data_IF_186157116927
#
_entry.id   IF_186157116927
#
_cell.length_a   1.000
_cell.length_b   1.000
_cell.length_c   1.000
_cell.angle_alpha   90.00
_cell.angle_beta   90.00
_cell.angle_gamma   90.00
#
_symmetry.space_group_name_H-M   'P 1'
#
loop_
_entity.id
_entity.type
_entity.pdbx_description
1 polymer ?
#
# COMPACT_ATOMS: atom_id res chain seq x y z
N UNK A 1 -29.19 -7.18 -37.88
CA UNK A 1 -29.11 -6.18 -36.59
C UNK A 1 -27.97 -4.96 -36.84
N UNK A 2 -28.43 -4.30 -37.56
CA UNK A 2 -27.48 -3.04 -37.65
C UNK A 2 -27.45 -1.75 -36.64
N UNK A 3 -26.38 -1.98 -36.11
CA UNK A 3 -26.13 -1.15 -35.16
C UNK A 3 -26.63 0.81 -35.34
N UNK A 4 -27.78 1.62 -35.05
CA UNK A 4 -27.55 2.83 -35.26
C UNK A 4 -26.52 3.39 -35.42
N UNK A 5 -26.22 3.98 -36.74
CA UNK A 5 -25.21 5.29 -37.04
C UNK A 5 -25.80 6.21 -36.39
N UNK A 6 -25.23 6.82 -35.07
CA UNK A 6 -25.46 8.24 -34.40
C UNK A 6 -24.65 8.68 -35.37
N UNK A 7 -25.61 10.03 -35.33
CA UNK A 7 -25.09 11.01 -36.28
C UNK A 7 -24.44 11.97 -35.99
N UNK A 8 -22.92 11.81 -35.48
CA UNK A 8 -22.19 12.42 -34.65
C UNK A 8 -22.36 13.95 -35.45
N UNK A 9 -22.61 14.50 -34.01
CA UNK A 9 -22.34 15.83 -34.16
C UNK A 9 -21.89 16.77 -35.41
N UNK A 10 -21.94 18.49 -36.05
CA UNK A 10 -20.90 19.11 -36.49
C UNK A 10 -19.44 19.22 -36.08
N UNK A 11 -19.79 19.46 -34.88
CA UNK A 11 -18.27 19.54 -33.47
C UNK A 11 -17.53 18.24 -33.51
N UNK A 12 -18.29 17.61 -33.05
CA UNK A 12 -17.37 16.33 -32.83
C UNK A 12 -17.01 16.11 -34.30
N UNK A 13 -17.43 15.52 -35.43
CA UNK A 13 -16.81 15.53 -36.97
C UNK A 13 -15.42 16.86 -36.88
N UNK A 14 -15.25 17.35 -36.36
CA UNK A 14 -14.33 18.84 -36.59
C UNK A 14 -13.76 18.12 -35.51
N UNK A 15 -13.99 17.93 -34.31
CA UNK A 15 -12.44 17.88 -33.76
C UNK A 15 -11.77 16.05 -33.71
N UNK A 16 -12.97 14.99 -34.53
CA UNK A 16 -12.16 13.66 -34.90
C UNK A 16 -11.62 14.13 -36.03
N UNK A 17 -11.97 14.88 -37.07
CA UNK A 17 -11.11 14.94 -38.05
C UNK A 17 -9.53 16.06 -37.78
N UNK A 18 -9.28 16.69 -37.15
CA UNK A 18 -8.58 17.66 -36.34
C UNK A 18 -7.68 16.52 -35.61
N UNK A 19 -8.04 15.54 -34.67
CA UNK A 19 -7.40 14.40 -34.05
C UNK A 19 -6.54 13.63 -35.40
N UNK A 20 -7.49 12.99 -36.33
CA UNK A 20 -7.13 12.30 -37.42
C UNK A 20 -6.04 13.17 -38.05
N UNK A 21 -6.43 14.42 -38.64
CA UNK A 21 -4.76 15.03 -39.10
C UNK A 21 -3.73 14.69 -38.06
N UNK A 22 -3.75 15.38 -37.26
CA UNK A 22 -2.72 15.44 -36.06
C UNK A 22 -2.14 14.19 -35.93
N UNK A 23 -3.06 12.87 -36.06
CA UNK A 23 -2.71 11.68 -35.76
C UNK A 23 -1.66 10.96 -37.03
N UNK A 24 -2.01 11.41 -38.07
CA UNK A 24 -1.71 11.84 -39.37
C UNK A 24 0.07 12.15 -39.75
N UNK A 25 0.03 13.17 -38.98
CA UNK A 25 1.18 14.16 -38.83
C UNK A 25 2.12 13.17 -38.66
N UNK A 26 3.53 13.23 -39.46
CA UNK A 26 4.29 12.34 -40.06
C UNK A 26 5.45 12.99 -38.18
N UNK A 27 6.21 12.41 -37.93
CA UNK A 27 6.91 12.56 -36.66
C UNK A 27 8.30 13.27 -37.44
N UNK A 28 8.61 13.68 -38.66
CA UNK A 28 9.94 14.01 -39.10
C UNK A 28 9.49 15.76 -39.13
N UNK A 29 7.82 15.52 -39.49
CA UNK A 29 7.24 17.19 -39.29
C UNK A 29 6.62 17.52 -37.71
N UNK A 30 6.38 16.87 -36.88
CA UNK A 30 6.50 17.06 -35.44
C UNK A 30 7.87 17.41 -34.85
N UNK A 31 9.04 16.85 -34.83
CA UNK A 31 10.26 17.16 -34.56
C UNK A 31 11.19 17.74 -35.24
N UNK A 32 10.69 18.53 -36.24
CA UNK A 32 11.64 19.85 -36.98
C UNK A 32 12.62 19.10 -37.86
N UNK A 33 12.66 17.97 -38.13
CA UNK A 33 13.69 16.99 -38.67
C UNK A 33 14.75 16.26 -38.02
N UNK A 34 14.34 16.48 -36.61
CA UNK A 34 15.12 15.15 -35.50
C UNK A 34 15.16 14.34 -35.40
N UNK A 35 15.61 12.92 -35.43
CA UNK A 35 15.49 11.22 -35.94
C UNK A 35 14.86 11.26 -34.50
N UNK A 36 12.96 10.68 -35.01
CA UNK A 36 12.33 10.42 -33.64
C UNK A 36 12.87 8.92 -33.03
N UNK A 37 13.99 8.37 -33.43
CA UNK A 37 14.53 7.32 -33.10
C UNK A 37 15.53 7.64 -31.43
N UNK A 38 16.34 8.70 -31.48
CA UNK A 38 16.98 9.94 -31.12
C UNK A 38 16.57 10.23 -29.76
N UNK A 39 15.27 11.02 -30.30
CA UNK A 39 14.71 11.35 -29.14
C UNK A 39 13.87 10.35 -27.94
N UNK A 40 12.95 9.42 -28.82
CA UNK A 40 12.63 8.23 -27.92
C UNK A 40 13.92 8.02 -26.99
N UNK A 41 14.92 7.81 -27.50
CA UNK A 41 15.87 7.21 -26.45
C UNK A 41 16.36 7.95 -25.73
N UNK A 42 16.78 9.30 -25.93
CA UNK A 42 17.34 10.70 -24.60
C UNK A 42 15.82 10.30 -24.11
N UNK A 43 14.47 10.40 -24.05
CA UNK A 43 13.41 10.63 -23.23
C UNK A 43 12.78 8.88 -22.30
N UNK A 44 13.19 8.10 -22.60
CA UNK A 44 13.81 6.99 -22.19
C UNK A 44 15.02 6.73 -21.00
N UNK A 45 15.81 7.15 -21.66
CA UNK A 45 16.99 7.33 -20.23
C UNK A 45 16.93 8.79 -19.38
N UNK A 46 15.78 9.34 -19.47
CA UNK A 46 15.66 10.48 -18.39
C UNK A 46 14.49 9.84 -17.86
N UNK A 47 13.48 9.01 -17.93
CA UNK A 47 12.64 8.07 -17.45
C UNK A 47 13.02 6.93 -16.89
N UNK A 48 14.11 6.41 -17.22
CA UNK A 48 14.99 5.30 -16.12
C UNK A 48 15.89 6.02 -15.25
N UNK A 49 16.67 7.12 -15.31
CA UNK A 49 17.01 8.11 -14.36
C UNK A 49 16.14 8.25 -12.83
N UNK A 50 15.07 8.59 -13.31
CA UNK A 50 14.12 9.14 -12.51
C UNK A 50 13.27 7.96 -11.89
N UNK A 51 13.18 7.13 -12.55
CA UNK A 51 12.21 5.52 -11.65
C UNK A 51 13.63 5.06 -10.85
N UNK A 52 14.97 4.87 -11.12
CA UNK A 52 15.95 4.64 -10.13
C UNK A 52 16.24 5.52 -9.17
N UNK A 53 16.18 7.06 -9.54
CA UNK A 53 16.01 7.68 -8.05
C UNK A 53 15.01 7.90 -7.33
N UNK A 54 13.58 7.48 -7.77
CA UNK A 54 12.38 7.58 -7.32
C UNK A 54 12.09 5.81 -6.03
N UNK A 55 13.25 5.03 -6.65
CA UNK A 55 13.35 3.42 -6.26
C UNK A 55 14.09 3.69 -5.04
N UNK A 56 15.41 4.57 -5.14
CA UNK A 56 16.78 4.72 -3.90
C UNK A 56 15.73 5.52 -2.79
N UNK A 57 15.10 6.24 -3.20
CA UNK A 57 14.01 7.42 -2.34
C UNK A 57 13.36 6.53 -1.59
N UNK A 58 12.55 5.62 -2.07
CA UNK A 58 11.63 4.45 -1.16
C UNK A 58 12.33 4.08 -0.75
N UNK A 59 12.93 2.97 -0.87
CA UNK A 59 14.44 2.14 -0.30
C UNK A 59 14.86 2.75 1.06
N UNK A 60 15.39 4.44 1.18
CA UNK A 60 15.90 5.35 2.01
C UNK A 60 15.02 5.12 3.29
N UNK A 61 13.61 6.00 2.59
CA UNK A 61 12.31 5.92 3.27
C UNK A 61 12.34 4.27 4.09
N UNK A 62 11.74 3.34 3.57
CA UNK A 62 11.88 1.94 4.02
C UNK A 62 12.72 1.60 5.06
N UNK A 63 13.71 2.11 5.02
CA UNK A 63 15.04 2.16 6.05
C UNK A 63 14.84 2.38 6.83
N UNK A 64 14.52 3.86 6.82
CA UNK A 64 14.48 4.67 7.88
C UNK A 64 13.11 4.23 9.22
N UNK A 65 12.44 3.49 8.06
CA UNK A 65 11.05 2.82 8.84
C UNK A 65 11.03 1.89 9.66
N UNK A 66 12.02 1.03 8.84
CA UNK A 66 12.63 -0.52 9.88
C UNK A 66 13.61 0.16 10.72
N UNK A 67 14.25 0.83 10.76
CA UNK A 67 15.50 1.86 12.38
C UNK A 67 14.29 2.25 13.05
N UNK A 68 13.78 3.06 12.84
CA UNK A 68 12.83 3.62 14.12
C UNK A 68 11.65 2.59 14.64
N UNK A 69 11.15 1.92 13.72
CA UNK A 69 10.30 0.56 14.35
C UNK A 69 11.06 -0.08 15.24
N UNK A 70 12.91 -0.33 15.19
CA UNK A 70 13.85 -1.19 15.59
C UNK A 70 14.02 -0.56 17.10
N UNK A 71 14.31 1.05 17.10
CA UNK A 71 14.34 1.83 18.08
C UNK A 71 13.13 2.41 18.98
N UNK A 72 12.06 2.71 18.53
CA UNK A 72 11.28 2.87 18.91
C UNK A 72 10.93 0.89 20.26
N UNK A 73 11.10 1.43 21.64
CA UNK A 73 10.53 0.48 22.25
C UNK A 73 9.42 0.24 21.91
N UNK A 74 9.07 -1.04 21.04
CA UNK A 74 7.21 -0.97 21.19
C UNK A 74 6.90 -0.43 22.67
N UNK A 75 5.78 0.33 22.96
CA UNK A 75 5.13 0.69 23.91
C UNK A 75 4.52 -0.52 24.57
N UNK A 76 5.12 -1.30 24.73
CA UNK A 76 5.08 -2.78 25.64
C UNK A 76 4.83 -2.36 26.94
N UNK A 77 3.48 -1.70 27.36
CA UNK A 77 3.19 -1.97 28.49
C UNK A 77 3.71 -3.18 29.37
N UNK A 78 4.32 -2.58 29.92
CA UNK A 78 5.46 -3.43 30.92
C UNK A 78 4.50 -4.93 31.45
N UNK A 79 4.76 -6.00 30.88
CA UNK A 79 4.28 -6.83 31.07
C UNK A 79 4.19 -7.24 32.77
N UNK A 80 3.80 -6.83 33.86
CA UNK A 80 4.65 -6.97 34.91
C UNK A 80 3.58 -8.35 35.77
N UNK A 81 2.94 -9.54 34.77
CA UNK A 81 2.77 -10.46 35.38
C UNK A 81 3.31 -11.51 35.30
N UNK A 82 2.65 -13.10 35.79
CA UNK A 82 3.82 -14.20 35.07
C UNK A 82 3.27 -14.38 34.20
N UNK A 83 4.51 -15.23 33.56
CA UNK A 83 3.96 -16.09 32.27
C UNK A 83 2.69 -17.07 32.63
N UNK A 84 2.71 -17.18 33.93
CA UNK A 84 1.46 -18.34 33.79
C UNK A 84 0.05 -17.48 33.61
N UNK A 85 0.04 -16.35 34.48
CA UNK A 85 -0.83 -15.56 34.46
C UNK A 85 -1.54 -15.74 32.72
N UNK A 86 -0.43 -14.61 31.83
CA UNK A 86 -0.53 -14.73 30.27
C UNK A 86 -0.79 -15.95 29.38
N UNK A 87 -0.50 -17.09 30.40
CA UNK A 87 -1.22 -18.42 29.58
C UNK A 87 -2.20 -18.70 29.93
N UNK A 88 -3.15 -18.77 31.26
CA UNK A 88 -4.29 -18.61 31.44
C UNK A 88 -5.06 -17.91 30.95
N UNK A 89 -4.69 -16.11 31.05
CA UNK A 89 -5.61 -15.37 30.43
C UNK A 89 -5.60 -15.78 28.78
N UNK A 90 -5.04 -16.12 28.23
CA UNK A 90 -4.70 -16.64 26.88
C UNK A 90 -5.75 -17.87 26.12
N UNK A 91 -5.48 -18.52 27.48
CA UNK A 91 -6.81 -19.91 27.26
C UNK A 91 -8.51 -19.58 27.53
N UNK A 92 -8.44 -18.44 28.41
CA UNK A 92 -10.02 -18.06 28.66
C UNK A 92 -10.43 -17.41 27.13
N UNK A 93 -9.14 -16.52 27.04
CA UNK A 93 -9.59 -15.21 26.18
C UNK A 93 -9.71 -16.24 24.53
N UNK A 94 -9.48 -17.35 24.16
CA UNK A 94 -9.08 -18.21 22.98
C UNK A 94 -10.97 -18.37 22.60
N UNK A 95 -11.38 -18.45 24.22
CA UNK A 95 -13.01 -19.10 23.80
C UNK A 95 -13.79 -17.64 23.45
N UNK A 96 -13.48 -16.86 23.27
CA UNK A 96 -14.07 -15.21 22.73
C UNK A 96 -14.50 -14.86 21.81
N UNK A 97 -15.55 -15.13 21.18
CA UNK A 97 -15.85 -14.92 20.22
C UNK A 97 -15.77 -13.71 19.46
N UNK A 98 -14.99 -12.89 20.46
CA UNK A 98 -15.00 -11.17 19.62
C UNK A 98 -13.26 -11.00 18.71
N UNK A 99 -12.53 -12.38 19.06
CA UNK A 99 -11.30 -12.30 18.77
C UNK A 99 -10.70 -14.09 18.13
N UNK A 100 -10.66 -14.23 16.94
CA UNK A 100 -10.25 -15.47 16.42
C UNK A 100 -8.64 -15.82 16.72
N UNK A 101 -8.63 -16.03 18.11
CA UNK A 101 -7.05 -16.59 18.78
C UNK A 101 -7.07 -18.35 17.99
N UNK A 102 -6.05 -18.14 17.04
CA UNK A 102 -5.56 -19.29 16.62
C UNK A 102 -4.50 -19.98 17.72
N UNK A 103 -5.40 -20.89 18.78
CA UNK A 103 -5.23 -21.06 19.89
C UNK A 103 -4.54 -22.38 20.14
N UNK A 104 -4.58 -23.30 18.75
CA UNK A 104 -3.78 -24.56 19.20
C UNK A 104 -2.23 -24.30 18.50
N UNK A 105 -1.85 -24.43 20.36
CA UNK A 105 0.17 -24.30 20.78
C UNK A 105 0.09 -23.29 21.40
N UNK A 106 -0.81 -22.95 22.27
CA UNK A 106 -0.27 -21.97 23.56
C UNK A 106 0.66 -22.79 24.62
N UNK A 107 0.77 -24.03 24.70
CA UNK A 107 1.83 -24.79 25.40
C UNK A 107 3.14 -25.39 24.94
N UNK A 108 3.12 -25.24 23.27
CA UNK A 108 4.21 -25.50 22.44
C UNK A 108 4.94 -23.62 22.26
N UNK A 109 4.15 -22.65 22.21
CA UNK A 109 4.62 -21.45 22.40
C UNK A 109 5.98 -21.00 23.27
N UNK A 110 6.42 -20.31 22.74
CA UNK A 110 7.77 -19.73 23.48
C UNK A 110 7.46 -18.55 24.67
N UNK A 111 7.92 -18.56 26.03
CA UNK A 111 7.48 -17.86 26.56
C UNK A 111 6.79 -16.11 26.52
N UNK A 112 8.57 -15.75 25.35
CA UNK A 112 8.45 -14.49 24.52
C UNK A 112 7.65 -14.56 23.73
N UNK A 113 7.07 -15.45 22.72
CA UNK A 113 5.63 -15.41 21.92
C UNK A 113 4.70 -15.06 23.23
N UNK A 114 4.44 -15.97 24.12
CA UNK A 114 3.15 -15.81 25.15
C UNK A 114 2.79 -13.91 25.34
N UNK A 115 3.86 -13.32 25.82
CA UNK A 115 3.95 -12.20 26.08
C UNK A 115 3.48 -11.07 25.12
N UNK A 116 4.48 -11.65 24.22
CA UNK A 116 4.03 -11.02 22.72
C UNK A 116 2.35 -10.85 22.65
N UNK A 117 1.40 -11.88 22.48
CA UNK A 117 0.55 -12.32 22.13
C UNK A 117 -0.67 -11.95 23.18
N UNK A 118 0.20 -12.00 24.30
CA UNK A 118 -1.27 -11.16 25.73
C UNK A 118 -1.33 -9.87 25.36
N UNK A 119 -0.26 -8.78 24.96
CA UNK A 119 0.30 -7.51 24.63
C UNK A 119 -0.49 -7.10 23.23
N UNK A 120 -0.61 -8.01 22.51
CA UNK A 120 -1.20 -7.69 21.45
C UNK A 120 -2.55 -7.99 21.73
N UNK A 121 -3.01 -8.88 22.77
CA UNK A 121 -4.80 -8.82 23.14
C UNK A 121 -5.15 -7.60 23.62
N UNK A 122 -4.68 -7.40 24.49
CA UNK A 122 -4.75 -5.89 25.43
C UNK A 122 -4.86 -4.86 24.57
N UNK A 123 -3.82 -4.50 23.65
CA UNK A 123 -3.67 -3.47 22.45
C UNK A 123 -5.11 -3.43 21.91
N UNK A 124 -5.27 -4.77 21.37
CA UNK A 124 -6.71 -4.77 20.65
C UNK A 124 -8.20 -4.29 21.06
N UNK A 125 -7.90 -5.22 22.37
CA UNK A 125 -9.48 -4.64 23.06
C UNK A 125 -9.54 -3.38 23.83
N UNK A 126 -8.15 -2.60 24.02
CA UNK A 126 -8.27 -1.04 24.29
C UNK A 126 -8.52 -0.28 22.87
N UNK A 127 -8.53 -0.61 21.87
CA UNK A 127 -8.32 -0.21 20.73
C UNK A 127 -10.22 -0.44 20.14
N UNK A 128 -10.44 -1.29 20.55
CA UNK A 128 -11.96 -2.07 19.99
C UNK A 128 -13.08 -1.04 21.74
N UNK A 129 -12.58 -1.18 22.25
CA UNK A 129 -13.35 0.19 23.82
C UNK A 129 -13.36 1.34 23.88
N UNK A 130 -12.33 1.94 22.49
CA UNK A 130 -12.89 3.41 22.20
C UNK A 130 -13.90 3.72 21.19
N UNK A 131 -15.04 3.82 21.21
CA UNK A 131 -15.84 4.23 20.47
C UNK A 131 -15.27 4.81 19.65
N UNK A 132 -15.66 4.62 18.07
CA UNK A 132 -15.32 5.78 16.97
C UNK A 132 -16.01 6.95 17.47
N UNK A 133 -15.80 7.63 17.80
CA UNK A 133 -15.77 9.24 17.81
C UNK A 133 -16.25 9.99 16.44
N UNK A 134 -17.69 9.90 16.46
CA UNK A 134 -18.33 11.26 15.92
C UNK A 134 -17.33 11.10 14.87
N UNK A 135 -16.97 11.10 13.30
CA UNK A 135 -17.22 11.96 12.37
C UNK A 135 -18.04 12.71 12.15
N UNK A 136 -18.38 13.65 12.67
CA UNK A 136 -19.35 14.99 11.68
C UNK A 136 -18.46 15.74 11.08
#
# INVERSE_FOLDING_TARGET
>A
MSLPIEKLEPFDVLLNTYLDELMATPDDEILDGDDPAAVRAAGMKMLEAATAKAGKLRLAAARDRMVTHRKSPKEGLLFSGSIEEARAFLRTASNDPRFTLAARGLDEMSDDDIRRLYQRYIQLTREKTQPDGERE
#
